data_IF_374928567656
#
_entry.id   IF_374928567656
#
_cell.length_a   1.000
_cell.length_b   1.000
_cell.length_c   1.000
_cell.angle_alpha   90.00
_cell.angle_beta   90.00
_cell.angle_gamma   90.00
#
_symmetry.space_group_name_H-M   'P 1'
#
loop_
_entity.id
_entity.type
_entity.pdbx_description
1 polymer ?
#
# COMPACT_ATOMS: atom_id res chain seq x y z
N UNK A 1 25.15 -12.99 -22.11
CA UNK A 1 23.73 -13.13 -21.74
C UNK A 1 22.96 -11.95 -21.51
N UNK A 2 22.48 -11.12 -22.46
CA UNK A 2 21.63 -9.62 -21.74
C UNK A 2 20.41 -9.56 -21.24
N UNK A 3 20.24 -9.32 -20.65
CA UNK A 3 19.12 -9.19 -19.72
C UNK A 3 18.45 -8.49 -20.33
N UNK A 4 17.12 -9.15 -20.64
CA UNK A 4 16.31 -9.09 -21.37
C UNK A 4 14.81 -7.44 -20.40
N UNK A 5 15.20 -6.78 -21.23
CA UNK A 5 14.24 -5.85 -20.23
C UNK A 5 12.34 -5.86 -19.96
N UNK A 6 11.94 -5.26 -19.61
CA UNK A 6 10.68 -5.42 -19.80
C UNK A 6 9.84 -4.91 -20.91
N UNK A 7 10.22 -3.67 -21.51
CA UNK A 7 10.15 -3.40 -22.65
C UNK A 7 10.22 -4.26 -23.70
N UNK A 8 11.65 -5.09 -23.98
CA UNK A 8 11.52 -6.33 -25.00
C UNK A 8 10.58 -7.15 -24.96
N UNK A 9 10.38 -7.46 -23.68
CA UNK A 9 9.41 -8.92 -23.89
C UNK A 9 7.89 -8.60 -23.51
N UNK A 10 7.42 -7.56 -23.89
CA UNK A 10 6.02 -7.01 -24.16
C UNK A 10 5.66 -6.60 -26.01
N UNK A 11 7.28 -6.49 -26.27
CA UNK A 11 7.30 -6.48 -27.68
C UNK A 11 6.86 -7.74 -28.45
N UNK A 12 7.91 -8.98 -27.66
CA UNK A 12 7.91 -10.32 -28.01
C UNK A 12 6.72 -10.77 -28.00
N UNK A 13 5.87 -10.39 -26.65
CA UNK A 13 4.69 -11.47 -26.67
C UNK A 13 3.07 -10.98 -27.45
N UNK A 14 3.49 -8.71 -27.72
CA UNK A 14 2.55 -8.21 -28.96
C UNK A 14 2.98 -9.31 -30.21
N UNK A 15 4.10 -9.29 -30.62
CA UNK A 15 4.54 -10.21 -31.81
C UNK A 15 3.78 -11.39 -31.84
N UNK A 16 4.11 -12.07 -30.94
CA UNK A 16 3.97 -13.31 -31.28
C UNK A 16 2.11 -13.54 -31.74
N UNK A 17 1.27 -13.03 -30.92
CA UNK A 17 -0.11 -12.19 -31.38
C UNK A 17 -0.51 -12.11 -32.84
N UNK A 18 0.53 -11.38 -33.93
CA UNK A 18 0.67 -10.78 -35.06
C UNK A 18 1.11 -11.98 -35.63
N UNK A 19 2.06 -12.73 -35.41
CA UNK A 19 3.03 -13.66 -36.02
C UNK A 19 1.51 -15.20 -36.17
N UNK A 20 1.17 -15.13 -35.39
CA UNK A 20 -0.12 -16.20 -34.75
C UNK A 20 -0.98 -16.00 -36.30
N UNK A 21 -1.74 -14.66 -36.01
CA UNK A 21 -2.45 -13.67 -37.27
C UNK A 21 -2.06 -14.33 -38.88
N UNK A 22 -0.70 -13.97 -39.27
CA UNK A 22 0.05 -14.43 -40.03
C UNK A 22 -0.36 -15.19 -40.62
N UNK A 23 0.28 -16.22 -39.59
CA UNK A 23 0.14 -17.89 -40.22
C UNK A 23 -1.71 -18.33 -40.18
N UNK A 24 -2.15 -17.87 -39.78
CA UNK A 24 -4.00 -18.26 -39.52
C UNK A 24 -3.63 -17.80 -41.56
N UNK A 25 -3.15 -16.38 -41.71
CA UNK A 25 -3.47 -16.05 -43.20
C UNK A 25 -2.94 -16.56 -44.22
N UNK A 26 -2.13 -16.47 -43.85
CA UNK A 26 -1.02 -17.32 -45.47
C UNK A 26 -1.76 -19.05 -45.36
N UNK A 27 -2.08 -19.47 -44.01
CA UNK A 27 -2.95 -20.61 -44.26
C UNK A 27 -3.69 -20.73 -45.34
N UNK A 28 -4.63 -19.81 -45.18
CA UNK A 28 -5.90 -19.47 -45.73
C UNK A 28 -5.61 -18.79 -47.11
N UNK A 29 -4.57 -18.15 -47.31
CA UNK A 29 -4.02 -18.05 -48.92
C UNK A 29 -3.78 -18.92 -49.69
N UNK A 30 -2.76 -20.53 -48.92
CA UNK A 30 -2.46 -21.58 -49.83
C UNK A 30 -3.76 -22.24 -49.63
N UNK A 31 -4.72 -22.08 -49.27
CA UNK A 31 -6.11 -23.08 -49.34
C UNK A 31 -6.79 -22.45 -50.89
N UNK A 32 -7.12 -20.81 -51.02
CA UNK A 32 -7.68 -20.93 -51.89
C UNK A 32 -6.96 -20.55 -53.35
N UNK A 33 -7.60 -20.82 -54.15
CA UNK A 33 -6.92 -20.79 -55.74
C UNK A 33 -7.50 -19.53 -56.15
N UNK A 34 -8.29 -18.92 -55.55
CA UNK A 34 -8.04 -17.12 -55.42
C UNK A 34 -7.60 -15.92 -54.43
N UNK A 35 -7.18 -15.05 -55.30
CA UNK A 35 -6.64 -14.08 -54.21
C UNK A 35 -7.49 -13.94 -53.06
N UNK A 36 -7.32 -13.40 -51.40
CA UNK A 36 -7.82 -13.21 -50.70
C UNK A 36 -8.70 -11.66 -50.90
N UNK A 37 -9.77 -11.85 -50.98
CA UNK A 37 -10.30 -11.06 -51.23
C UNK A 37 -10.44 -9.72 -49.49
N UNK A 38 -10.33 -8.28 -49.84
CA UNK A 38 -10.55 -7.52 -48.20
C UNK A 38 -11.77 -8.38 -46.90
N UNK A 39 -12.72 -8.43 -47.71
CA UNK A 39 -14.20 -9.18 -46.89
C UNK A 39 -13.89 -10.33 -46.42
N UNK A 40 -13.05 -11.21 -47.01
CA UNK A 40 -12.27 -12.24 -46.58
C UNK A 40 -11.70 -12.65 -45.46
N UNK A 41 -10.41 -11.20 -45.87
CA UNK A 41 -9.65 -11.29 -44.35
C UNK A 41 -10.30 -10.40 -43.50
N UNK A 42 -11.40 -9.60 -43.27
CA UNK A 42 -11.62 -8.89 -42.37
C UNK A 42 -12.88 -9.97 -41.50
N UNK A 43 -13.36 -10.86 -42.34
CA UNK A 43 -13.99 -12.30 -41.91
C UNK A 43 -13.08 -13.04 -40.95
N UNK A 44 -11.80 -13.54 -41.47
CA UNK A 44 -10.88 -13.89 -40.84
C UNK A 44 -9.94 -13.48 -39.91
N UNK A 45 -9.98 -12.16 -39.70
CA UNK A 45 -9.67 -11.46 -38.27
C UNK A 45 -10.53 -11.20 -37.42
N UNK A 46 -12.24 -11.41 -37.82
CA UNK A 46 -13.34 -11.45 -36.95
C UNK A 46 -13.21 -12.72 -36.21
N UNK A 47 -12.94 -14.13 -36.80
CA UNK A 47 -12.64 -15.17 -36.53
C UNK A 47 -11.67 -15.53 -35.52
N UNK A 48 -10.44 -15.02 -35.82
CA UNK A 48 -8.93 -15.04 -35.22
C UNK A 48 -9.50 -14.50 -34.15
N UNK A 49 -9.85 -13.23 -33.59
CA UNK A 49 -10.37 -12.46 -32.70
C UNK A 49 -11.05 -13.61 -31.41
N UNK A 50 -12.34 -13.90 -31.85
CA UNK A 50 -13.21 -14.75 -30.91
C UNK A 50 -13.00 -16.13 -31.29
N UNK A 51 -11.86 -16.85 -31.42
CA UNK A 51 -11.81 -18.67 -31.44
C UNK A 51 -10.13 -18.82 -31.47
N UNK A 52 -9.64 -18.17 -32.11
CA UNK A 52 -8.08 -18.66 -32.78
C UNK A 52 -7.03 -18.12 -31.56
N UNK A 53 -7.41 -16.97 -31.26
CA UNK A 53 -6.40 -16.09 -30.24
C UNK A 53 -6.57 -15.85 -28.81
N UNK A 54 -7.22 -16.94 -28.39
CA UNK A 54 -7.33 -17.38 -26.89
C UNK A 54 -6.30 -17.57 -26.42
N UNK A 55 -5.17 -18.64 -26.31
CA UNK A 55 -4.38 -19.18 -25.98
C UNK A 55 -3.41 -18.45 -25.97
N UNK A 56 -2.88 -17.30 -27.13
CA UNK A 56 -2.04 -16.26 -27.53
C UNK A 56 -2.32 -15.21 -26.44
N UNK A 57 -3.81 -14.50 -26.56
CA UNK A 57 -4.47 -13.79 -25.13
C UNK A 57 -3.73 -14.03 -23.68
N UNK A 58 -4.31 -15.73 -23.93
CA UNK A 58 -4.26 -15.89 -22.38
C UNK A 58 -2.70 -15.98 -22.19
N UNK A 59 -1.35 -15.74 -22.67
CA UNK A 59 -0.32 -15.84 -22.67
C UNK A 59 -0.13 -14.60 -22.05
N UNK A 60 -0.28 -13.19 -22.93
CA UNK A 60 -0.83 -12.16 -23.09
C UNK A 60 -0.60 -11.67 -21.30
N UNK A 61 -2.37 -12.16 -21.28
CA UNK A 61 -2.78 -11.69 -19.40
C UNK A 61 -1.65 -12.40 -18.75
N UNK A 62 -1.37 -13.49 -19.08
CA UNK A 62 -0.74 -14.15 -17.96
C UNK A 62 0.64 -13.36 -17.95
N UNK A 63 1.27 -12.66 -18.85
CA UNK A 63 2.39 -12.63 -18.90
C UNK A 63 2.32 -10.40 -17.89
N UNK A 64 1.18 -9.96 -17.88
CA UNK A 64 0.36 -8.64 -17.46
C UNK A 64 0.26 -8.95 -16.56
N UNK A 65 -0.06 -10.17 -15.82
CA UNK A 65 -0.85 -10.56 -14.65
C UNK A 65 0.79 -10.99 -13.84
N UNK A 66 2.04 -11.19 -14.35
CA UNK A 66 3.38 -11.58 -14.03
C UNK A 66 4.05 -10.23 -13.86
N UNK A 67 3.50 -9.21 -14.62
CA UNK A 67 4.68 -7.84 -14.67
C UNK A 67 3.75 -6.95 -13.98
N UNK A 68 2.39 -6.82 -13.67
CA UNK A 68 1.78 -6.45 -12.32
C UNK A 68 2.02 -7.09 -10.91
N UNK A 69 2.14 -8.37 -10.89
CA UNK A 69 2.90 -9.20 -9.98
C UNK A 69 4.09 -8.76 -9.41
N UNK A 70 5.04 -8.07 -10.72
CA UNK A 70 6.41 -7.97 -10.84
C UNK A 70 6.43 -6.39 -9.83
N UNK A 71 5.40 -5.65 -10.65
CA UNK A 71 5.37 -3.98 -10.30
C UNK A 71 4.88 -3.72 -8.92
N UNK A 72 3.76 -4.82 -8.38
CA UNK A 72 3.39 -4.92 -7.40
C UNK A 72 4.70 -5.18 -6.30
N UNK A 73 5.68 -6.22 -6.70
CA UNK A 73 6.50 -6.58 -6.02
C UNK A 73 7.13 -5.08 -5.95
N UNK A 74 7.50 -4.54 -6.79
CA UNK A 74 8.52 -3.17 -6.24
C UNK A 74 7.63 -2.35 -5.71
N UNK A 75 6.60 -2.22 -5.42
CA UNK A 75 5.28 -0.99 -4.72
C UNK A 75 5.26 -2.00 -3.41
N UNK A 76 5.39 -3.40 -3.17
CA UNK A 76 5.89 -4.20 -1.80
C UNK A 76 7.04 -3.97 -1.21
N UNK A 77 8.22 -4.11 -2.19
CA UNK A 77 9.37 -3.55 -1.70
C UNK A 77 9.74 -2.32 -1.44
N UNK A 78 9.16 -1.24 -2.27
CA UNK A 78 9.44 0.27 -1.68
C UNK A 78 8.94 0.52 0.13
N UNK A 79 7.74 0.08 0.23
CA UNK A 79 7.33 0.15 1.95
C UNK A 79 8.55 -0.72 2.49
N UNK A 80 8.99 -1.64 2.43
CA UNK A 80 9.94 -2.30 2.84
C UNK A 80 11.42 -1.70 2.68
N UNK A 81 11.62 -1.09 1.43
CA UNK A 81 12.84 0.20 1.24
C UNK A 81 12.86 1.07 2.26
N UNK A 82 12.20 1.80 2.60
CA UNK A 82 11.33 2.85 3.70
C UNK A 82 11.40 2.51 5.13
N UNK A 83 12.75 2.61 6.05
CA UNK A 83 12.05 1.70 7.22
C UNK A 83 11.73 2.80 8.24
N UNK A 84 10.84 3.93 7.68
CA UNK A 84 10.56 4.63 8.74
C UNK A 84 8.98 4.30 8.55
N UNK A 85 8.60 3.71 7.03
CA UNK A 85 6.93 3.47 6.39
C UNK A 85 6.54 2.06 7.36
N UNK A 86 7.82 1.37 7.67
CA UNK A 86 7.64 0.52 8.00
C UNK A 86 7.16 0.45 9.30
N UNK A 87 8.04 1.38 9.91
CA UNK A 87 7.32 2.00 11.69
C UNK A 87 6.14 2.27 12.03
N UNK A 88 5.40 3.12 11.12
CA UNK A 88 4.64 3.51 11.07
C UNK A 88 3.18 2.43 11.19
N UNK A 89 3.68 1.87 9.98
CA UNK A 89 2.79 0.04 9.75
C UNK A 89 2.50 -0.49 11.00
N UNK A 90 3.88 -0.87 11.57
CA UNK A 90 3.78 -1.63 12.69
C UNK A 90 2.96 -1.00 14.03
N UNK A 91 2.68 0.48 14.57
CA UNK A 91 1.37 0.66 15.31
C UNK A 91 0.07 -0.02 15.23
N UNK A 92 -0.19 -0.15 13.29
CA UNK A 92 -1.84 -0.36 13.62
C UNK A 92 -1.58 -1.93 12.73
N UNK A 93 -0.68 -2.59 12.73
CA UNK A 93 -0.45 -3.52 11.34
C UNK A 93 -1.22 -4.61 12.20
N UNK A 94 -1.85 -4.61 13.48
CA UNK A 94 -2.75 -5.82 14.04
C UNK A 94 -4.15 -5.82 13.63
N UNK A 95 -4.66 -4.28 12.90
CA UNK A 95 -5.84 -4.49 11.92
C UNK A 95 -5.81 -5.13 11.85
N UNK A 96 -4.92 -5.87 10.35
CA UNK A 96 -5.21 -5.89 9.33
C UNK A 96 -5.47 -7.41 8.79
N UNK A 97 -6.05 -7.43 8.39
CA UNK A 97 -6.65 -9.03 7.99
C UNK A 97 -5.45 -10.12 7.72
N UNK A 98 -5.79 -11.06 8.63
CA UNK A 98 -5.09 -12.29 8.00
C UNK A 98 -5.54 -13.17 6.69
N UNK A 99 -5.05 -14.04 5.90
CA UNK A 99 -5.49 -14.18 4.86
C UNK A 99 -6.90 -14.82 5.33
N UNK A 100 -7.68 -14.43 4.20
CA UNK A 100 -9.25 -14.66 3.95
C UNK A 100 -9.76 -13.80 5.03
N UNK A 101 -9.89 -12.82 6.16
CA UNK A 101 -10.43 -12.85 7.03
C UNK A 101 -11.38 -11.39 7.20
N UNK A 102 -11.19 -10.99 5.69
CA UNK A 102 -11.88 -9.76 5.32
C UNK A 102 -13.58 -10.64 5.07
N UNK A 103 -13.73 -11.77 4.81
CA UNK A 103 -15.03 -11.86 5.02
C UNK A 103 -15.76 -12.79 5.87
N UNK A 104 -14.91 -13.01 6.90
CA UNK A 104 -15.77 -13.33 8.47
C UNK A 104 -15.66 -11.97 9.23
N UNK A 105 -15.66 -10.89 8.63
CA UNK A 105 -16.28 -9.67 9.48
C UNK A 105 -15.83 -9.17 10.71
N UNK A 106 -14.17 -10.26 10.80
CA UNK A 106 -13.07 -9.50 11.97
C UNK A 106 -12.12 -8.85 11.81
N UNK A 107 -11.93 -8.63 10.76
CA UNK A 107 -10.90 -7.64 10.07
C UNK A 107 -11.34 -6.22 10.38
N UNK A 108 -10.75 -5.13 10.63
CA UNK A 108 -11.28 -3.67 10.86
C UNK A 108 -10.90 -3.16 9.30
N UNK A 109 -9.34 -3.59 8.67
CA UNK A 109 -9.09 -2.60 7.94
C UNK A 109 -8.40 -3.69 7.00
N UNK A 110 -8.71 -3.17 5.46
CA UNK A 110 -7.50 -3.62 4.64
C UNK A 110 -6.45 -3.00 4.29
N UNK A 111 -4.97 -4.00 3.72
CA UNK A 111 -3.66 -3.10 3.72
C UNK A 111 -3.96 -1.85 2.50
N UNK A 112 -4.63 -2.30 1.55
CA UNK A 112 -5.37 -1.27 0.39
C UNK A 112 -5.15 0.33 1.03
N UNK A 113 -5.57 0.60 2.33
CA UNK A 113 -5.14 1.88 2.96
C UNK A 113 -3.64 2.48 2.67
N UNK A 114 -2.66 1.58 2.45
CA UNK A 114 -1.12 2.36 2.81
C UNK A 114 -0.90 3.53 2.37
N UNK A 115 -1.10 3.41 0.79
CA UNK A 115 -0.70 4.13 -0.11
C UNK A 115 -1.41 5.78 0.08
N UNK A 116 -2.84 5.67 0.12
CA UNK A 116 -3.53 7.31 0.79
C UNK A 116 -2.85 7.39 2.77
N UNK A 117 -2.97 6.27 2.95
CA UNK A 117 -2.37 6.61 4.55
C UNK A 117 -1.17 7.80 4.72
N UNK A 118 0.00 7.10 3.96
CA UNK A 118 1.05 7.60 3.81
C UNK A 118 1.49 9.03 3.64
N UNK A 119 0.10 9.21 1.93
CA UNK A 119 -0.31 10.50 1.48
C UNK A 119 -0.54 11.86 2.29
N UNK A 120 -1.95 10.60 3.56
CA UNK A 120 -2.09 11.68 4.38
C UNK A 120 -1.54 12.19 5.80
N UNK A 121 -0.62 11.25 5.85
CA UNK A 121 0.48 11.49 6.62
C UNK A 121 1.69 12.45 6.34
N UNK A 122 1.99 12.36 5.36
CA UNK A 122 2.89 13.63 4.29
C UNK A 122 2.41 15.03 4.38
N UNK A 123 1.15 14.75 4.36
CA UNK A 123 0.10 16.08 4.07
C UNK A 123 0.12 16.72 5.83
N UNK A 124 0.24 16.08 6.68
CA UNK A 124 -0.16 16.82 7.75
C UNK A 124 0.98 16.88 8.44
N UNK A 125 1.87 16.39 8.31
CA UNK A 125 3.82 16.12 8.88
C UNK A 125 4.38 17.58 8.17
N UNK A 126 3.73 17.75 6.82
CA UNK A 126 4.83 18.23 5.69
C UNK A 126 6.02 17.24 5.38
N UNK A 127 6.69 17.70 3.93
CA UNK A 127 6.93 16.67 3.38
C UNK A 127 8.36 17.09 4.00
N UNK A 128 8.59 17.89 4.51
CA UNK A 128 10.58 18.12 5.19
C UNK A 128 10.32 17.15 6.49
N UNK A 129 9.55 17.21 7.62
CA UNK A 129 9.64 16.89 8.52
C UNK A 129 9.32 15.32 8.08
N UNK A 130 8.63 15.21 7.03
CA UNK A 130 8.84 13.22 6.46
C UNK A 130 9.53 12.89 6.50
N UNK A 131 10.67 13.84 5.46
CA UNK A 131 11.98 13.16 4.94
C UNK A 131 12.81 12.77 6.14
N UNK A 132 13.03 14.08 6.86
CA UNK A 132 13.80 14.18 7.96
C UNK A 132 13.77 12.36 8.84
N UNK A 133 12.37 12.20 9.40
CA UNK A 133 11.61 11.12 9.96
C UNK A 133 12.10 10.02 9.17
N UNK A 134 12.35 9.67 7.65
CA UNK A 134 12.92 8.83 6.55
C UNK A 134 14.42 8.79 7.19
N UNK A 135 15.00 9.99 7.23
CA UNK A 135 16.44 9.94 7.40
C UNK A 135 17.07 9.31 8.54
N UNK A 136 16.47 9.99 9.68
CA UNK A 136 16.53 9.51 11.34
C UNK A 136 16.68 7.56 11.09
N UNK A 137 15.20 7.23 10.95
CA UNK A 137 14.92 5.77 10.87
C UNK A 137 15.89 5.41 9.88
N UNK A 138 16.75 5.56 8.95
CA UNK A 138 17.53 4.94 8.35
C UNK A 138 18.76 4.86 9.01
N UNK A 139 19.10 5.90 9.56
CA UNK A 139 20.39 6.26 10.66
C UNK A 139 20.35 5.06 11.60
N UNK A 140 19.17 4.77 12.55
CA UNK A 140 18.64 3.91 13.38
C UNK A 140 19.26 2.82 12.78
N UNK A 141 18.92 2.56 11.60
CA UNK A 141 18.70 0.94 10.73
C UNK A 141 20.00 0.68 10.87
N UNK A 142 20.76 1.36 10.38
CA UNK A 142 22.06 1.44 9.58
C UNK A 142 23.05 1.64 11.07
N UNK A 143 22.80 1.93 12.33
CA UNK A 143 23.69 2.03 13.42
C UNK A 143 23.31 0.50 14.15
N UNK A 144 22.04 0.13 14.27
CA UNK A 144 21.56 -1.72 14.62
C UNK A 144 22.61 -2.37 13.90
N UNK A 145 22.21 -2.46 12.22
CA UNK A 145 22.68 -3.56 11.75
C UNK A 145 24.85 -3.15 11.57
N UNK A 146 24.90 -2.31 12.17
CA UNK A 146 26.73 -2.22 12.37
C UNK A 146 26.91 -3.21 13.94
N UNK A 147 25.79 -2.81 15.05
CA UNK A 147 26.09 -3.14 15.96
C UNK A 147 25.60 -4.65 16.15
N UNK A 148 24.84 -5.50 15.47
CA UNK A 148 24.61 -7.14 15.83
C UNK A 148 24.95 -7.56 14.26
N UNK A 149 25.10 -7.03 13.24
CA UNK A 149 25.85 -7.72 12.08
C UNK A 149 24.42 -8.57 11.33
N UNK A 150 24.58 -10.30 11.58
CA UNK A 150 24.23 -10.85 10.92
C UNK A 150 22.95 -11.58 11.57
N UNK A 151 22.85 -11.25 13.15
CA UNK A 151 21.84 -10.80 13.55
C UNK A 151 20.36 -10.12 13.38
N UNK A 152 20.71 -9.38 12.70
CA UNK A 152 19.70 -8.16 12.30
C UNK A 152 18.66 -8.95 12.17
N UNK A 153 17.78 -8.44 12.76
CA UNK A 153 16.47 -8.70 12.37
C UNK A 153 14.91 -7.51 12.81
N UNK A 154 13.99 -7.15 12.14
CA UNK A 154 13.30 -6.02 12.29
C UNK A 154 12.74 -5.61 13.91
N UNK A 155 12.32 -6.76 14.36
CA UNK A 155 12.28 -6.44 16.25
C UNK A 155 12.91 -6.24 16.94
N UNK A 156 14.31 -6.08 16.62
CA UNK A 156 15.91 -4.80 17.07
C UNK A 156 14.89 -3.48 16.98
N UNK A 157 14.72 -2.90 15.93
CA UNK A 157 13.95 -1.86 15.31
C UNK A 157 12.94 -1.20 16.20
N UNK A 158 12.19 -2.20 16.06
CA UNK A 158 10.16 -1.90 16.89
C UNK A 158 10.40 -2.03 18.48
N UNK A 159 11.47 -2.75 18.57
CA UNK A 159 11.87 -2.45 20.14
C UNK A 159 12.75 -1.05 20.85
N UNK A 160 13.31 -0.60 19.75
CA UNK A 160 14.48 0.71 19.96
C UNK A 160 13.85 1.89 19.86
N UNK A 161 14.04 2.23 21.65
CA UNK A 161 13.33 3.38 22.04
C UNK A 161 13.44 4.55 20.78
N UNK A 162 14.74 4.91 20.13
CA UNK A 162 14.60 6.24 19.43
C UNK A 162 13.99 5.83 18.31
N UNK A 163 13.77 4.33 17.86
CA UNK A 163 13.02 4.32 16.88
C UNK A 163 11.12 4.76 17.20
N UNK A 164 10.63 4.30 18.31
CA UNK A 164 9.19 4.74 18.96
C UNK A 164 9.30 6.48 18.78
N UNK A 165 10.30 7.05 19.13
CA UNK A 165 10.12 8.33 19.81
C UNK A 165 10.01 8.96 18.49
N UNK A 166 10.81 8.54 17.69
CA UNK A 166 10.60 9.21 16.29
C UNK A 166 9.16 9.10 15.47
N UNK A 167 8.17 7.98 16.09
CA UNK A 167 6.89 7.79 15.77
C UNK A 167 6.34 8.94 16.64
N UNK A 168 6.69 8.67 17.24
CA UNK A 168 6.15 9.44 18.61
C UNK A 168 5.96 11.09 18.07
N UNK A 169 7.04 11.54 18.03
CA UNK A 169 7.44 13.32 17.45
C UNK A 169 6.91 13.20 16.01
N UNK A 170 6.56 12.78 15.21
CA UNK A 170 5.28 12.57 14.17
C UNK A 170 4.03 12.86 14.56
N UNK A 171 3.92 12.15 15.21
CA UNK A 171 2.41 12.29 15.73
C UNK A 171 2.17 13.21 16.50
N UNK A 172 2.95 13.81 17.31
CA UNK A 172 2.98 14.78 18.38
C UNK A 172 2.83 16.12 17.56
N UNK A 173 3.23 16.40 16.39
CA UNK A 173 2.78 17.52 15.43
C UNK A 173 1.64 17.14 14.60
N UNK A 174 1.37 15.77 14.81
CA UNK A 174 0.10 15.44 13.77
C UNK A 174 -1.01 15.40 14.50
N UNK A 175 -0.91 15.74 15.90
CA UNK A 175 -1.98 16.29 16.56
C UNK A 175 -2.83 17.34 16.71
N UNK A 176 -2.13 18.48 16.05
CA UNK A 176 -2.96 19.65 16.18
C UNK A 176 -4.07 19.74 15.01
N UNK A 177 -3.84 18.89 14.30
CA UNK A 177 -4.93 18.90 12.84
C UNK A 177 -5.98 18.71 13.48
N UNK A 178 -6.04 17.38 14.37
CA UNK A 178 -7.63 17.17 15.08
C UNK A 178 -7.93 17.56 16.14
N UNK A 179 -7.75 18.98 16.21
CA UNK A 179 -8.89 20.05 16.85
C UNK A 179 -10.14 20.34 16.52
N UNK A 180 -9.99 20.15 15.33
CA UNK A 180 -11.95 19.42 14.93
C UNK A 180 -11.37 17.96 14.23
N UNK A 181 -12.03 16.76 15.58
CA UNK A 181 -11.77 15.89 15.26
C UNK A 181 -12.72 14.88 14.51
N UNK A 182 -14.12 14.92 13.84
CA UNK A 182 -14.65 14.65 12.82
C UNK A 182 -14.29 14.87 12.03
N UNK A 183 -14.24 16.81 12.23
CA UNK A 183 -13.98 17.11 10.54
C UNK A 183 -12.46 16.23 9.64
N UNK A 184 -11.87 16.32 10.91
CA UNK A 184 -10.37 15.61 10.47
C UNK A 184 -10.22 14.23 9.95
N UNK A 185 -11.09 13.53 10.55
CA UNK A 185 -11.44 12.32 11.07
C UNK A 185 -11.93 11.96 9.49
N UNK A 186 -12.91 12.64 9.16
CA UNK A 186 -13.62 12.36 7.96
C UNK A 186 -12.91 12.80 6.52
N UNK A 187 -12.33 13.88 6.88
CA UNK A 187 -11.16 13.92 5.90
C UNK A 187 -9.93 13.49 5.88
N UNK A 188 -9.49 12.30 6.69
CA UNK A 188 -8.63 11.21 6.58
C UNK A 188 -9.15 10.31 5.89
N UNK A 189 -10.21 9.90 6.31
CA UNK A 189 -10.67 9.03 5.57
C UNK A 189 -11.32 9.28 4.35
N UNK A 190 -11.90 10.02 4.10
CA UNK A 190 -11.99 10.26 2.25
C UNK A 190 -10.25 10.27 1.25
N UNK A 191 -9.78 10.73 2.15
CA UNK A 191 -8.23 11.06 1.67
C UNK A 191 -8.19 9.53 1.40
N UNK A 192 -8.07 8.45 2.25
CA UNK A 192 -7.44 7.01 2.37
C UNK A 192 -8.42 6.32 1.26
N UNK A 193 -9.52 6.56 1.14
CA UNK A 193 -10.45 5.86 0.10
C UNK A 193 -10.46 6.47 -1.27
N UNK A 194 -9.99 7.64 -1.43
CA UNK A 194 -9.02 7.59 -2.79
C UNK A 194 -7.94 7.39 -3.32
N UNK A 195 -7.46 6.69 -2.37
CA UNK A 195 -6.17 6.46 -2.52
C UNK A 195 -5.55 5.32 -2.45
N UNK A 196 -7.00 4.03 -2.33
CA UNK A 196 -7.18 2.94 -2.48
C UNK A 196 -6.17 1.92 -3.63
N UNK A 197 -5.08 1.17 -3.06
CA UNK A 197 -4.62 0.24 -3.93
C UNK A 197 -5.28 -0.62 -4.57
N UNK A 198 -5.18 -0.97 -6.15
CA UNK A 198 -6.07 -1.85 -6.56
C UNK A 198 -6.15 -3.30 -5.71
N UNK A 199 -7.67 -3.91 -5.44
CA UNK A 199 -7.35 -4.52 -4.93
C UNK A 199 -7.11 -6.38 -5.50
N UNK A 200 -6.90 -6.39 -6.69
CA UNK A 200 -5.82 -7.26 -7.26
C UNK A 200 -4.62 -7.49 -6.06
N UNK A 201 -3.82 -6.63 -5.75
CA UNK A 201 -2.83 -6.79 -4.97
C UNK A 201 -3.01 -7.23 -3.79
N UNK A 202 -4.14 -7.21 -3.58
CA UNK A 202 -4.72 -7.66 -1.59
C UNK A 202 -5.75 -8.85 -1.76
N UNK A 203 -6.03 -9.55 -3.31
CA UNK A 203 -6.99 -10.60 -3.52
C UNK A 203 -6.83 -11.95 -1.70
N UNK A 204 -5.38 -11.74 -1.47
CA UNK A 204 -5.85 -12.67 -0.44
C UNK A 204 -6.02 -12.30 1.06
N UNK A 205 -6.79 -10.91 1.00
CA UNK A 205 -7.67 -10.74 2.14
C UNK A 205 -9.11 -11.45 2.49
N UNK A 206 -9.78 -11.51 1.02
CA UNK A 206 -10.58 -11.64 1.26
C UNK A 206 -11.43 -11.86 -0.40
N UNK A 207 -12.39 -12.42 -0.69
CA UNK A 207 -13.52 -11.93 -2.04
C UNK A 207 -13.98 -10.45 -1.42
N UNK A 208 -14.19 -10.54 -0.66
CA UNK A 208 -15.15 -8.77 0.13
C UNK A 208 -14.22 -7.58 0.20
N UNK A 209 -12.78 -7.90 -0.22
CA UNK A 209 -11.60 -6.79 -0.62
C UNK A 209 -11.63 -6.16 -1.74
N UNK A 210 -12.80 -6.85 -2.86
CA UNK A 210 -12.54 -5.72 -4.17
C UNK A 210 -13.52 -4.47 -3.46
N UNK A 211 -14.73 -5.03 -3.04
CA UNK A 211 -15.82 -3.65 -2.69
C UNK A 211 -15.66 -3.01 -1.74
N UNK A 212 -14.51 -3.51 -0.82
CA UNK A 212 -13.71 -2.54 0.47
C UNK A 212 -13.63 -1.25 0.78
N UNK A 213 -14.24 -0.32 1.48
CA UNK A 213 -13.85 0.98 1.85
C UNK A 213 -13.63 1.18 3.18
N UNK A 214 -12.65 2.14 3.25
CA UNK A 214 -12.03 2.54 5.42
C UNK A 214 -14.13 3.29 5.58
N UNK A 215 -14.41 2.55 6.00
CA UNK A 215 -15.37 3.09 7.33
C UNK A 215 -15.06 3.79 8.77
N UNK A 216 -16.23 4.67 8.72
CA UNK A 216 -15.74 5.41 10.43
C UNK A 216 -15.20 4.08 11.81
N UNK A 217 -16.02 3.46 11.87
CA UNK A 217 -15.34 2.51 12.68
C UNK A 217 -13.49 1.64 12.49
N UNK A 218 -13.29 1.89 11.14
CA UNK A 218 -11.90 1.50 11.02
C UNK A 218 -11.03 2.73 10.93
N UNK A 219 -11.89 4.24 10.59
CA UNK A 219 -10.49 5.30 10.73
C UNK A 219 -10.46 5.16 12.46
N UNK A 220 -11.85 5.13 13.33
CA UNK A 220 -11.23 5.32 14.80
C UNK A 220 -10.26 3.91 15.00
N UNK A 221 -10.60 3.25 14.74
CA UNK A 221 -9.65 1.90 15.24
C UNK A 221 -8.20 2.21 14.75
N UNK A 222 -7.86 2.78 13.62
CA UNK A 222 -6.56 3.35 13.19
C UNK A 222 -6.10 4.37 13.65
N UNK A 223 -6.95 5.78 14.14
CA UNK A 223 -6.31 6.91 14.79
C UNK A 223 -6.25 5.96 16.53
N UNK A 224 -6.80 5.58 17.16
CA UNK A 224 -6.84 5.04 18.35
C UNK A 224 -5.53 4.12 18.44
N UNK A 225 -4.77 3.17 17.56
CA UNK A 225 -3.20 2.56 17.36
C UNK A 225 -2.72 3.41 16.92
N UNK A 226 -2.56 4.57 16.46
CA UNK A 226 -1.79 5.32 15.84
C UNK A 226 -1.62 6.39 16.55
N UNK A 227 -2.78 6.62 17.97
CA UNK A 227 -2.04 7.39 19.49
C UNK A 227 -1.91 6.68 20.93
N UNK A 228 -2.50 5.25 20.57
CA UNK A 228 -2.37 4.31 21.57
C UNK A 228 -1.08 4.36 23.04
N UNK A 229 0.23 5.00 22.21
CA UNK A 229 1.03 5.81 22.90
C UNK A 229 1.23 6.35 23.80
N UNK A 230 0.42 7.43 23.46
CA UNK A 230 -0.05 8.82 24.19
C UNK A 230 -1.07 8.71 25.08
N UNK A 231 -2.01 7.94 25.32
CA UNK A 231 -2.77 7.13 25.88
C UNK A 231 -2.20 6.52 26.93
N UNK A 232 -1.10 5.59 27.21
CA UNK A 232 -0.35 5.49 28.13
C UNK A 232 0.75 6.19 28.63
N UNK A 233 1.10 7.18 27.91
CA UNK A 233 2.02 8.08 28.26
C UNK A 233 1.11 8.99 29.47
N UNK A 234 -0.03 9.46 28.97
CA UNK A 234 -0.88 10.32 29.77
C UNK A 234 -1.48 9.75 30.98
N UNK A 235 -1.60 8.11 31.04
CA UNK A 235 -2.12 7.77 31.94
C UNK A 235 -1.32 7.95 33.38
N UNK A 236 0.43 8.00 33.11
CA UNK A 236 1.50 8.10 34.28
C UNK A 236 1.86 9.81 34.12
N UNK A 237 2.11 10.17 35.44
CA UNK A 237 2.29 11.87 35.44
C UNK A 237 3.87 12.28 35.32
N UNK A 238 4.64 10.87 34.74
CA UNK A 238 6.00 11.45 34.45
C UNK A 238 5.54 11.18 32.85
N UNK A 239 5.33 10.37 32.43
CA UNK A 239 4.41 10.35 30.71
C UNK A 239 3.74 11.50 30.29
N UNK A 240 2.75 12.14 30.99
CA UNK A 240 2.43 13.61 30.97
C UNK A 240 3.30 14.39 30.60
N UNK A 241 4.44 14.54 31.42
CA UNK A 241 4.94 16.04 31.92
C UNK A 241 6.47 15.41 30.48
N UNK A 242 6.54 14.45 30.13
CA UNK A 242 7.23 14.09 29.04
C UNK A 242 6.83 14.50 27.71
N UNK A 243 5.06 14.18 27.64
CA UNK A 243 4.73 15.22 26.15
C UNK A 243 4.78 16.77 26.35
N UNK A 244 4.73 17.16 27.46
CA UNK A 244 4.65 18.54 27.81
C UNK A 244 5.64 19.20 27.58
N UNK A 245 6.70 18.73 27.85
CA UNK A 245 8.40 19.02 28.12
C UNK A 245 8.89 18.93 26.27
N UNK A 246 8.34 17.77 25.99
CA UNK A 246 8.70 17.42 24.22
C UNK A 246 8.04 18.25 23.16
N UNK A 247 6.69 18.33 23.46
CA UNK A 247 5.63 18.78 22.09
C UNK A 247 4.94 20.12 22.63
N UNK A 248 5.06 20.69 24.27
CA UNK A 248 4.40 21.90 24.58
C UNK A 248 3.30 21.63 25.15
N UNK A 249 2.76 22.30 26.20
CA UNK A 249 1.45 22.48 26.93
C UNK A 249 0.44 22.59 25.96
N UNK A 250 0.24 23.25 24.34
CA UNK A 250 -1.00 23.01 24.05
C UNK A 250 -0.67 21.23 23.47
N UNK A 251 0.46 21.20 22.38
CA UNK A 251 0.06 19.72 22.20
C UNK A 251 -0.11 18.48 23.12
N UNK A 252 -0.21 18.74 24.21
CA UNK A 252 -0.09 17.89 25.49
C UNK A 252 -2.12 17.85 25.26
N UNK A 253 -2.34 19.25 25.66
CA UNK A 253 -3.79 19.38 25.67
C UNK A 253 -4.72 18.47 24.22
N UNK A 254 -4.41 19.18 23.20
CA UNK A 254 -4.55 18.74 21.80
C UNK A 254 -4.65 16.96 21.94
N UNK A 255 -3.47 16.53 22.38
CA UNK A 255 -3.61 15.13 21.94
C UNK A 255 -4.65 14.32 23.54
N UNK A 256 -4.86 14.88 24.39
CA UNK A 256 -5.87 14.46 25.99
C UNK A 256 -6.97 14.69 25.25
N UNK A 257 -7.28 15.53 24.53
CA UNK A 257 -8.27 15.59 24.17
C UNK A 257 -8.88 15.09 22.96
N UNK A 258 -8.02 14.48 21.85
CA UNK A 258 -7.54 13.33 20.83
C UNK A 258 -7.94 11.90 21.65
N UNK A 259 -7.29 11.42 23.03
CA UNK A 259 -7.62 10.33 23.35
C UNK A 259 -8.51 10.04 23.88
N UNK A 260 -9.25 11.11 24.42
CA UNK A 260 -10.65 11.67 25.20
C UNK A 260 -11.81 11.04 23.98
N UNK A 261 -11.64 11.52 23.08
CA UNK A 261 -12.63 11.51 21.62
C UNK A 261 -12.81 9.65 21.65
N UNK A 262 -11.83 9.05 21.32
CA UNK A 262 -11.57 8.20 21.38
C UNK A 262 -12.50 6.87 22.52
N UNK A 263 -12.18 7.33 23.78
CA UNK A 263 -13.25 6.89 24.89
C UNK A 263 -14.83 6.79 24.86
N UNK A 264 -15.00 8.37 24.42
CA UNK A 264 -16.79 8.27 23.97
C UNK A 264 -17.49 7.97 22.76
N UNK A 265 -16.82 7.34 21.84
CA UNK A 265 -17.21 6.53 20.40
C UNK A 265 -17.07 5.00 21.02
N UNK A 266 -17.02 4.45 22.15
CA UNK A 266 -17.09 3.04 22.38
C UNK A 266 -18.15 2.55 23.25
#
# INVERSE_FOLDING_TARGET
MADETPASKSEDVAFSIFEHFLEVLTAEAGRSPEPLSVESIEALARRFKENDSKESLARFHKYFDECLRQHEKDIWDEARKRPFDRLLVKRFSRLFPTEGEMDSGTAVISRRILPGFFLAVEMMAGKELFDQCQSACKGIVKAKKKQVGADFHWRIIYEDENARELVNDLFGVISSHFADFEKRAEWLRDLINSHLAPPENYAFEGEHVQDWSLGRDGTLALLRELFAPFEEMLADTEGRRHIEERYGLKACRTIEELVGNFKRET
#
